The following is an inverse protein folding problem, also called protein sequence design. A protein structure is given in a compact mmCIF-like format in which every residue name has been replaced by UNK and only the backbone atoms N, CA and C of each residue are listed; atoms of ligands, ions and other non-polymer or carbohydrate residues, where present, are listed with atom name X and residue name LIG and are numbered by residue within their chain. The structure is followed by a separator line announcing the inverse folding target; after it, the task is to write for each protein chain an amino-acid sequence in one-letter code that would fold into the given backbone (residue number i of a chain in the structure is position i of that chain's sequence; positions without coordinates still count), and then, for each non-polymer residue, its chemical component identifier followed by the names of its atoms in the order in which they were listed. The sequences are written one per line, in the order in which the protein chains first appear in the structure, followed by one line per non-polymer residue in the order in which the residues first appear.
data_IF_311826794001
#
_entry.id   IF_311826794001
#
_cell.length_a   1.000
_cell.length_b   1.000
_cell.length_c   1.000
_cell.angle_alpha   90.00
_cell.angle_beta   90.00
_cell.angle_gamma   90.00
#
_symmetry.space_group_name_H-M   'P 1'
#
loop_
_entity.id
_entity.type
_entity.pdbx_description
1 polymer ?
#
# COMPACT_ATOMS: atom_id res chain seq x y z
N UNK A 1 8.29 -15.65 9.47
CA UNK A 1 7.70 -14.46 9.42
C UNK A 1 7.59 -13.77 8.02
N UNK A 2 6.52 -13.15 7.59
CA UNK A 2 6.39 -12.40 5.98
C UNK A 2 6.53 -11.28 6.55
N UNK A 3 6.81 -10.47 5.41
CA UNK A 3 7.09 -9.21 5.48
C UNK A 3 5.92 -8.35 6.02
N UNK A 4 4.85 -8.47 5.64
CA UNK A 4 3.38 -8.00 6.50
C UNK A 4 4.64 -7.96 8.05
N UNK A 5 4.43 -9.50 8.47
CA UNK A 5 4.57 -9.58 10.02
C UNK A 5 5.81 -8.78 10.65
N UNK A 6 6.60 -8.38 9.92
CA UNK A 6 7.96 -7.56 10.46
C UNK A 6 7.54 -6.31 10.46
N UNK A 7 6.90 -5.68 8.91
CA UNK A 7 6.56 -4.45 9.10
C UNK A 7 5.21 -3.82 10.59
N UNK A 8 4.61 -4.98 10.23
CA UNK A 8 3.45 -4.53 11.61
C UNK A 8 4.17 -4.60 12.81
N UNK A 9 5.37 -5.32 13.53
CA UNK A 9 6.27 -5.38 14.25
C UNK A 9 6.87 -4.30 14.81
N UNK A 10 6.88 -3.52 13.51
CA UNK A 10 8.20 -2.00 13.71
C UNK A 10 7.22 -0.69 14.09
N UNK A 11 5.65 -0.95 13.96
CA UNK A 11 4.69 0.19 14.34
C UNK A 11 5.15 0.57 15.79
N UNK A 12 5.36 1.94 16.09
CA UNK A 12 4.89 2.50 16.87
C UNK A 12 3.71 2.41 17.47
N UNK A 13 3.18 2.09 18.76
CA UNK A 13 2.08 2.84 19.56
C UNK A 13 1.33 3.80 18.61
N UNK A 14 1.78 4.66 18.50
CA UNK A 14 0.75 6.27 17.13
C UNK A 14 0.67 5.77 16.25
N UNK A 15 1.55 4.77 15.60
CA UNK A 15 0.97 4.67 14.12
C UNK A 15 0.21 3.42 13.80
N UNK A 16 0.07 2.19 15.15
CA UNK A 16 -0.71 1.20 15.22
C UNK A 16 -2.09 1.90 15.49
N UNK A 17 -2.33 2.77 16.16
CA UNK A 17 -3.77 3.75 16.50
C UNK A 17 -4.04 4.66 15.04
N UNK A 18 -3.10 4.87 14.64
CA UNK A 18 -3.41 5.77 13.40
C UNK A 18 -3.67 4.34 12.31
N UNK A 19 -3.22 3.40 12.42
CA UNK A 19 -3.51 2.29 11.16
C UNK A 19 -5.25 1.78 11.24
N UNK A 20 -5.63 1.25 12.58
CA UNK A 20 -6.44 1.11 13.09
C UNK A 20 -7.79 2.49 12.83
N UNK A 21 -7.53 3.35 12.80
CA UNK A 21 -8.33 4.84 12.50
C UNK A 21 -8.45 4.78 11.07
N UNK A 22 -7.78 4.64 10.16
CA UNK A 22 -7.67 4.31 8.58
C UNK A 22 -8.41 3.47 8.26
N UNK A 23 -8.04 2.42 8.98
CA UNK A 23 -8.79 1.21 8.72
C UNK A 23 -10.38 0.58 9.01
N UNK A 24 -11.05 1.82 10.28
CA UNK A 24 -12.25 2.03 10.53
C UNK A 24 -12.52 3.12 9.57
N UNK A 25 -12.21 4.14 9.31
CA UNK A 25 -12.55 5.12 8.39
C UNK A 25 -12.96 4.64 7.06
N UNK A 26 -11.92 3.61 6.05
CA UNK A 26 -12.33 2.96 4.77
C UNK A 26 -13.88 2.13 5.37
N UNK A 27 -13.76 1.26 6.12
CA UNK A 27 -14.77 0.74 6.42
C UNK A 27 -16.28 1.10 6.35
N UNK A 28 -16.25 2.28 7.16
CA UNK A 28 -17.33 3.58 6.87
C UNK A 28 -17.60 3.65 6.09
N UNK A 29 -16.44 3.95 4.99
CA UNK A 29 -16.81 4.61 3.48
C UNK A 29 -17.25 3.08 2.59
N UNK A 30 -17.12 2.11 3.09
CA UNK A 30 -17.76 1.04 2.64
C UNK A 30 -16.31 0.31 1.61
N UNK A 31 -15.36 0.49 1.89
CA UNK A 31 -14.03 -0.26 1.46
C UNK A 31 -14.58 -1.09 2.13
N UNK A 32 -13.96 -2.44 1.55
CA UNK A 32 -13.36 -4.34 1.88
C UNK A 32 -12.56 -4.17 1.84
N UNK A 33 -11.92 -5.37 2.62
CA UNK A 33 -10.37 -5.80 2.40
C UNK A 33 -10.47 -6.45 1.62
N UNK A 34 -9.48 -6.41 0.56
CA UNK A 34 -8.67 -7.63 -0.90
C UNK A 34 -8.02 -8.06 -0.49
N UNK A 35 -7.28 -9.16 -1.18
CA UNK A 35 -6.13 -9.89 -1.06
C UNK A 35 -5.10 -9.29 -1.78
N UNK A 36 -5.75 -8.99 -3.15
CA UNK A 36 -4.63 -8.64 -4.08
C UNK A 36 -5.56 -7.33 -5.17
N UNK A 37 -4.72 -6.63 -5.90
CA UNK A 37 -5.31 -6.14 -6.95
C UNK A 37 -3.62 -5.93 -7.72
N UNK A 38 -4.00 -6.49 -8.57
CA UNK A 38 -2.12 -6.11 -9.75
C UNK A 38 -0.97 -6.58 -8.84
N UNK A 39 -0.91 -7.54 -7.81
CA UNK A 39 0.14 -7.83 -7.44
C UNK A 39 0.54 -7.12 -5.59
N UNK A 40 -0.39 -5.96 -5.98
CA UNK A 40 -0.60 -4.64 -4.77
C UNK A 40 -1.06 -5.78 -3.54
N UNK A 41 -0.60 -6.93 -2.77
CA UNK A 41 -1.03 -7.06 -1.44
C UNK A 41 0.14 -6.84 -0.17
N UNK A 42 -0.91 -7.15 0.85
CA UNK A 42 -0.36 -6.94 2.59
C UNK A 42 1.15 -7.64 2.13
N UNK A 43 2.16 -6.87 2.40
CA UNK A 43 4.03 -7.32 2.62
C UNK A 43 4.17 -6.79 1.35
N UNK A 44 3.86 -6.59 0.27
CA UNK A 44 4.32 -5.73 -1.14
C UNK A 44 5.19 -5.09 -0.81
N UNK A 45 6.61 -5.01 -1.57
CA UNK A 45 7.49 -3.78 -1.50
C UNK A 45 7.04 -2.38 -2.73
N UNK A 46 6.75 -1.74 -2.05
CA UNK A 46 6.02 -0.41 -3.64
C UNK A 46 6.51 0.75 -3.23
N UNK A 47 6.48 1.68 -4.58
CA UNK A 47 6.93 3.23 -4.19
C UNK A 47 5.69 3.66 -5.00
N UNK A 48 6.36 5.37 -4.44
CA UNK A 48 4.70 6.50 -5.18
C UNK A 48 5.57 6.80 -6.56
N UNK A 49 4.16 6.96 -7.32
CA UNK A 49 4.77 7.39 -8.53
C UNK A 49 5.57 9.07 -8.81
N UNK A 50 5.72 9.44 -7.60
CA UNK A 50 5.94 10.78 -7.42
C UNK A 50 7.90 10.45 -6.85
N UNK A 51 8.57 8.90 -6.90
CA UNK A 51 9.30 9.06 -6.76
C UNK A 51 10.42 8.37 -7.94
N UNK A 52 10.92 9.10 -8.84
CA UNK A 52 10.82 9.04 -10.03
C UNK A 52 13.07 8.36 -9.73
N UNK A 53 13.26 8.32 -8.61
CA UNK A 53 15.01 7.93 -8.57
C UNK A 53 14.36 6.43 -8.55
N UNK A 54 15.85 5.75 -9.45
CA UNK A 54 15.74 4.33 -9.43
C UNK A 54 15.61 3.59 -8.30
N UNK A 55 16.62 4.02 -7.51
CA UNK A 55 16.36 3.12 -6.25
C UNK A 55 15.23 2.99 -5.86
N UNK A 56 13.94 4.21 -5.49
CA UNK A 56 12.59 3.73 -4.99
C UNK A 56 12.29 2.57 -6.42
N UNK A 57 12.38 2.53 -7.36
CA UNK A 57 11.96 1.77 -8.84
C UNK A 57 12.08 0.04 -8.28
N UNK A 58 13.71 0.02 -7.92
CA UNK A 58 14.25 -1.09 -7.74
C UNK A 58 13.84 -2.02 -5.66
N UNK A 59 13.85 -1.13 -4.99
CA UNK A 59 13.73 -1.81 -3.82
C UNK A 59 12.59 -1.47 -3.32
N UNK A 60 12.05 -0.70 -3.68
CA UNK A 60 10.74 0.15 -3.14
C UNK A 60 10.73 0.94 -2.06
N UNK A 61 10.07 1.80 -1.71
CA UNK A 61 10.26 2.42 0.08
C UNK A 61 9.13 2.65 0.31
N UNK A 62 8.87 1.86 0.34
CA UNK A 62 7.48 1.40 2.06
C UNK A 62 6.65 -0.25 1.40
N UNK A 63 6.05 -0.45 2.39
CA UNK A 63 5.50 -2.20 2.36
C UNK A 63 4.01 -1.83 2.47
N UNK A 64 2.90 -2.08 1.42
CA UNK A 64 0.89 -2.26 1.55
C UNK A 64 1.27 -3.16 3.08
N UNK A 65 0.67 -2.03 3.69
CA UNK A 65 -0.63 -3.54 4.88
C UNK A 65 -1.67 -3.51 4.50
N UNK A 66 -2.66 -3.02 4.28
CA UNK A 66 -3.94 -3.17 3.78
C UNK A 66 -3.84 -2.95 2.08
N UNK A 67 -5.03 -4.02 1.77
CA UNK A 67 -5.83 -3.35 0.23
C UNK A 67 -7.28 -3.34 0.35
N UNK A 68 -7.49 -2.33 -0.24
CA UNK A 68 -9.29 -2.07 0.34
C UNK A 68 -9.70 -1.35 -1.11
N UNK A 69 -11.37 -2.24 -1.84
CA UNK A 69 -11.51 -1.94 -2.82
C UNK A 69 -13.24 -1.24 -2.56
N UNK A 70 -13.75 -0.29 -3.16
CA UNK A 70 -15.13 0.01 -3.34
C UNK A 70 -15.90 -0.49 -4.21
N UNK A 71 -16.46 -1.58 -4.10
CA UNK A 71 -17.34 -2.02 -5.51
C UNK A 71 -18.22 -1.22 -6.20
N UNK A 72 -18.77 -0.61 -5.13
CA UNK A 72 -19.68 0.25 -5.70
C UNK A 72 -19.64 1.66 -5.64
N UNK A 73 -18.93 2.18 -5.91
CA UNK A 73 -17.84 3.73 -5.97
C UNK A 73 -18.33 4.05 -7.12
N UNK A 74 -18.52 5.57 -7.16
CA UNK A 74 -19.37 6.26 -7.91
C UNK A 74 -18.24 6.60 -8.93
N UNK A 75 -16.27 6.64 -8.27
CA UNK A 75 -15.75 6.57 -9.04
C UNK A 75 -15.42 5.05 -10.00
N UNK A 76 -15.53 4.08 -9.81
CA UNK A 76 -15.28 3.08 -10.64
C UNK A 76 -16.97 2.92 -11.64
N UNK A 77 -17.68 3.67 -11.64
CA UNK A 77 -19.02 3.93 -12.76
C UNK A 77 -18.54 5.11 -13.51
N UNK A 78 -18.06 6.21 -13.49
CA UNK A 78 -17.73 6.91 -14.07
C UNK A 78 -16.43 6.88 -14.97
N UNK A 79 -15.34 6.42 -14.10
CA UNK A 79 -13.81 5.65 -14.54
C UNK A 79 -13.90 4.32 -15.37
N UNK A 80 -14.30 3.67 -14.95
CA UNK A 80 -14.77 2.08 -15.74
C UNK A 80 -13.26 0.95 -14.63
N UNK A 81 -13.04 1.47 -13.20
CA UNK A 81 -11.85 1.26 -13.15
C UNK A 81 -11.99 0.80 -11.27
N UNK A 82 -11.67 -0.16 -11.01
CA UNK A 82 -11.56 -0.56 -9.68
C UNK A 82 -11.29 1.27 -8.37
N UNK A 83 -12.37 1.04 -7.62
CA UNK A 83 -11.58 2.37 -6.31
C UNK A 83 -10.95 1.66 -5.95
N UNK A 84 -9.85 1.29 -5.37
CA UNK A 84 -8.55 0.65 -4.75
C UNK A 84 -8.21 1.61 -3.79
N UNK A 85 -7.76 1.02 -2.49
CA UNK A 85 -7.20 2.36 -1.46
C UNK A 85 -6.38 1.63 -0.88
N UNK A 86 -5.21 1.69 -0.66
CA UNK A 86 -4.00 1.34 -0.10
C UNK A 86 -3.80 1.55 1.28
N UNK A 87 -3.50 1.10 2.25
CA UNK A 87 -2.47 1.23 3.34
C UNK A 87 -0.87 1.50 3.11
N UNK A 88 -0.13 2.07 3.31
CA UNK A 88 0.92 1.68 3.14
C UNK A 88 1.97 2.44 4.20
N UNK A 89 2.95 1.50 4.74
CA UNK A 89 4.17 1.97 5.32
C UNK A 89 5.37 2.45 5.12
N UNK A 90 5.68 3.21 5.02
CA UNK A 90 7.09 3.67 4.36
C UNK A 90 8.12 3.93 4.99
N UNK A 91 9.14 3.48 4.63
CA UNK A 91 10.49 3.39 5.37
C UNK A 91 11.05 4.61 5.93
N UNK A 92 9.89 5.92 5.57
CA UNK A 92 10.67 7.37 6.34
C UNK A 92 9.31 8.10 5.99
N UNK A 93 9.29 8.74 6.90
CA UNK A 93 7.89 9.62 7.41
C UNK A 93 7.61 10.24 5.99
N UNK A 94 6.05 10.05 5.39
CA UNK A 94 6.14 11.53 4.18
C UNK A 94 5.74 12.65 4.36
N UNK A 95 6.49 13.38 3.67
CA UNK A 95 6.52 14.85 3.56
C UNK A 95 5.83 15.40 3.82
N UNK A 96 6.01 16.26 4.99
CA UNK A 96 5.03 17.14 6.25
C UNK A 96 4.49 16.87 7.08
N UNK A 97 4.84 15.28 7.43
CA UNK A 97 3.99 13.91 8.30
C UNK A 97 4.95 13.46 9.28
N UNK A 98 4.31 13.58 10.32
CA UNK A 98 5.69 12.37 11.58
C UNK A 98 5.10 11.18 11.78
N UNK A 99 4.27 10.73 10.71
CA UNK A 99 4.03 9.37 10.69
C UNK A 99 4.43 8.82 8.98
N UNK A 100 5.22 7.31 9.07
CA UNK A 100 5.03 6.85 8.15
C UNK A 100 4.22 6.06 7.16
N UNK A 101 3.02 6.48 7.74
CA UNK A 101 1.78 5.77 7.29
C UNK A 101 1.26 6.88 6.55
N UNK A 102 0.41 6.22 5.39
CA UNK A 102 -0.52 7.16 4.47
C UNK A 102 -1.42 6.03 3.63
N UNK A 103 -2.51 6.41 3.74
CA UNK A 103 -3.86 5.39 3.06
C UNK A 103 -3.11 6.63 1.15
N UNK A 104 -3.65 5.72 0.23
CA UNK A 104 -2.98 6.13 -1.42
C UNK A 104 -3.74 5.26 -1.91
N UNK A 105 -4.39 6.05 -3.18
CA UNK A 105 -5.01 5.46 -4.66
C UNK A 105 -4.07 4.38 -4.91
N UNK A 106 -4.06 3.23 -5.76
CA UNK A 106 -3.89 2.51 -5.95
C UNK A 106 -2.83 2.71 -7.39
N UNK A 107 -3.46 3.52 -7.63
CA UNK A 107 -2.67 4.34 -9.48
C UNK A 107 -1.88 5.05 -9.08
N UNK A 108 -1.60 5.69 -8.04
CA UNK A 108 -0.09 6.13 -7.50
C UNK A 108 0.88 5.25 -7.06
N UNK A 109 1.01 4.28 -6.79
CA UNK A 109 1.17 3.15 -5.85
C UNK A 109 1.68 2.20 -7.19
N UNK A 110 3.00 1.76 -6.94
CA UNK A 110 3.52 0.66 -8.13
C UNK A 110 4.83 -0.35 -7.17
N UNK A 111 4.46 -1.17 -8.32
CA UNK A 111 5.50 -2.81 -7.20
C UNK A 111 7.23 -2.30 -7.28
N UNK A 112 7.85 -2.46 -6.45
CA UNK A 112 9.06 -2.36 -6.38
C UNK A 112 9.38 -3.82 -7.98
N UNK A 113 11.05 -3.67 -8.43
CA UNK A 113 11.19 -4.26 -9.62
C UNK A 113 11.49 -5.49 -8.40
N UNK A 114 12.17 -5.76 -7.43
CA UNK A 114 12.26 -6.88 -6.96
C UNK A 114 10.88 -7.37 -6.05
N UNK A 115 10.02 -6.94 -5.86
CA UNK A 115 8.75 -7.43 -6.17
C UNK A 115 8.47 -8.81 -7.14
N UNK A 116 8.53 -7.58 -8.41
CA UNK A 116 7.99 -8.32 -9.91
C UNK A 116 8.76 -9.40 -9.97
N UNK A 117 9.84 -9.63 -9.53
CA UNK A 117 10.90 -10.66 -9.73
C UNK A 117 10.15 -11.77 -9.03
N UNK A 118 9.96 -11.75 -7.70
CA UNK A 118 9.82 -12.65 -7.36
C UNK A 118 8.18 -13.16 -7.02
N UNK A 119 7.69 -12.26 -7.57
CA UNK A 119 6.14 -12.51 -8.21
C UNK A 119 6.46 -13.67 -9.49
N UNK A 120 7.14 -13.67 -10.57
CA UNK A 120 7.31 -14.14 -11.87
C UNK A 120 8.12 -15.42 -12.01
N UNK A 121 8.69 -15.32 -10.77
CA UNK A 121 9.97 -17.31 -10.93
C UNK A 121 11.20 -16.66 -11.34
N UNK A 122 11.15 -15.47 -12.38
CA UNK A 122 12.44 -14.98 -12.80
C UNK A 122 13.57 -15.09 -11.77
N UNK A 123 14.33 -16.17 -11.03
CA UNK A 123 15.52 -16.08 -10.52
C UNK A 123 16.51 -15.95 -12.00
N UNK A 124 17.36 -14.75 -11.94
CA UNK A 124 18.94 -14.48 -12.76
C UNK A 124 19.96 -15.48 -12.54
#
# INVERSE_FOLDING_TARGET
MTALDAALATLTPEEAAKLDTMQASLRECRYVDIPDHRGLRPGARVYHSGHQWPGAAYDGTGVVLAVTERPDSPWSQTYRAPDVELIVLWDRPVLGSSSRLSQSASYRIHLAAVQQAADTGLDN
#
